data_IF_594079818709
#
_entry.id   IF_594079818709
#
_cell.length_a   1.000
_cell.length_b   1.000
_cell.length_c   1.000
_cell.angle_alpha   90.00
_cell.angle_beta   90.00
_cell.angle_gamma   90.00
#
_symmetry.space_group_name_H-M   'P 1'
#
loop_
_entity.id
_entity.type
_entity.pdbx_description
1 polymer ?
#
# COMPACT_ATOMS: atom_id res chain seq x y z
N UNK A 1 -5.40 -6.61 2.66
CA UNK A 1 -5.65 -5.43 2.48
C UNK A 1 -5.86 -4.43 3.42
N UNK A 2 -6.77 -5.00 4.08
CA UNK A 2 -7.13 -4.35 5.40
C UNK A 2 -6.31 -3.83 6.39
N UNK A 3 -5.86 -4.35 7.33
CA UNK A 3 -4.41 -4.66 7.81
C UNK A 3 -3.32 -4.14 7.15
N UNK A 4 -2.73 -3.62 6.22
CA UNK A 4 -2.27 -3.18 5.42
C UNK A 4 -2.45 -1.56 5.97
N UNK A 5 -3.54 -0.91 5.65
CA UNK A 5 -4.13 0.14 5.63
C UNK A 5 -4.27 0.16 6.96
N UNK A 6 -4.63 -0.06 7.71
CA UNK A 6 -4.69 -0.18 9.56
C UNK A 6 -3.24 0.25 10.36
N UNK A 7 -2.05 -0.37 9.84
CA UNK A 7 -0.90 -0.23 10.21
C UNK A 7 0.12 0.58 9.36
N UNK A 8 -0.55 0.75 7.99
CA UNK A 8 -0.12 2.43 7.65
C UNK A 8 -0.50 3.66 7.72
N UNK A 9 -2.11 3.39 8.45
CA UNK A 9 -2.71 4.91 9.28
C UNK A 9 -1.65 5.18 10.65
N UNK A 10 -2.05 4.16 11.63
CA UNK A 10 -1.24 3.83 12.58
C UNK A 10 0.35 4.88 12.38
N UNK A 11 0.81 4.43 11.32
CA UNK A 11 2.46 5.22 11.09
C UNK A 11 2.28 6.46 10.76
N UNK A 12 1.85 6.80 9.96
CA UNK A 12 0.95 8.14 9.93
C UNK A 12 1.20 9.28 10.70
N UNK A 13 0.33 8.54 11.64
CA UNK A 13 -0.50 8.92 12.84
C UNK A 13 0.70 9.47 13.86
N UNK A 14 1.23 8.31 14.16
CA UNK A 14 2.43 8.04 15.13
C UNK A 14 3.47 9.20 14.47
N UNK A 15 3.35 9.27 13.78
CA UNK A 15 4.77 10.34 12.55
C UNK A 15 4.33 11.70 12.74
N UNK A 16 3.06 12.04 12.94
CA UNK A 16 2.16 13.53 12.94
C UNK A 16 2.00 13.81 11.53
N UNK A 17 2.17 12.57 10.82
CA UNK A 17 1.47 12.90 8.92
C UNK A 17 0.07 12.84 8.84
N UNK A 18 -0.43 13.88 8.30
CA UNK A 18 -2.08 13.96 7.66
C UNK A 18 -2.56 13.54 6.19
N UNK A 19 -2.99 12.83 6.22
CA UNK A 19 -3.58 11.91 4.87
C UNK A 19 -4.21 13.14 4.17
N UNK A 20 -3.34 13.98 3.41
CA UNK A 20 -3.61 15.16 2.35
C UNK A 20 -4.53 14.52 1.02
N UNK A 21 -4.98 13.27 1.19
CA UNK A 21 -5.65 12.53 -0.40
C UNK A 21 -5.55 10.93 -0.17
N UNK A 22 -6.35 10.83 -1.13
CA UNK A 22 -6.66 9.27 -0.90
C UNK A 22 -5.36 8.28 -1.82
N UNK A 23 -5.34 7.38 -0.46
CA UNK A 23 -4.23 6.55 -0.76
C UNK A 23 -4.20 6.12 -2.10
N UNK A 24 -3.09 6.23 -3.25
CA UNK A 24 -2.83 5.77 -4.56
C UNK A 24 -1.95 3.87 -4.62
N UNK A 25 -2.94 3.28 -5.39
CA UNK A 25 -2.11 2.00 -5.58
C UNK A 25 -1.67 1.24 -7.11
N UNK A 26 0.04 1.44 -6.96
CA UNK A 26 0.59 1.13 -7.83
C UNK A 26 0.81 -0.39 -7.80
N UNK A 27 -0.03 -0.96 -8.64
CA UNK A 27 0.29 -2.46 -9.14
C UNK A 27 2.03 -2.83 -9.88
N UNK A 28 2.82 -3.52 -9.19
CA UNK A 28 4.10 -3.85 -9.47
C UNK A 28 4.21 -4.79 -10.61
N UNK A 29 3.73 -5.86 -9.16
CA UNK A 29 3.91 -7.37 -10.08
C UNK A 29 2.58 -8.00 -9.66
N UNK A 30 1.74 -8.70 -10.92
CA UNK A 30 0.64 -9.06 -10.04
C UNK A 30 0.62 -10.34 -12.12
N UNK A 31 -0.56 -10.54 -12.14
CA UNK A 31 -0.96 -11.08 -13.19
C UNK A 31 -0.47 -11.52 -14.48
N UNK A 32 0.01 -10.35 -14.63
CA UNK A 32 0.12 -10.25 -15.91
C UNK A 32 2.39 -10.24 -16.07
N UNK A 33 2.43 -10.54 -15.23
CA UNK A 33 4.00 -10.88 -14.92
C UNK A 33 4.67 -11.82 -13.85
N UNK A 34 3.93 -12.32 -12.79
CA UNK A 34 3.91 -13.85 -12.10
C UNK A 34 2.60 -14.79 -12.44
N UNK A 35 3.15 -15.67 -12.11
CA UNK A 35 2.54 -17.10 -12.19
C UNK A 35 1.96 -16.97 -10.88
N UNK A 36 2.58 -16.86 -9.64
CA UNK A 36 2.26 -17.13 -8.16
C UNK A 36 1.80 -16.13 -7.67
N UNK A 37 0.68 -15.99 -7.30
CA UNK A 37 -0.11 -14.66 -5.97
C UNK A 37 0.79 -14.51 -4.85
N UNK A 38 1.70 -15.08 -4.61
CA UNK A 38 2.32 -14.88 -3.44
C UNK A 38 3.93 -13.81 -4.35
N UNK A 39 3.84 -13.93 -5.05
CA UNK A 39 4.85 -12.87 -6.01
C UNK A 39 4.51 -11.88 -6.36
N UNK A 40 3.47 -11.34 -5.96
CA UNK A 40 2.30 -10.06 -6.17
C UNK A 40 2.60 -8.64 -5.12
N UNK A 41 2.76 -8.04 -6.10
CA UNK A 41 3.40 -6.90 -4.90
C UNK A 41 2.54 -5.74 -5.58
N UNK A 42 1.97 -4.71 -4.72
CA UNK A 42 1.14 -3.61 -4.81
C UNK A 42 1.94 -2.43 -3.67
N UNK A 43 2.35 -1.39 -4.27
CA UNK A 43 3.08 -0.25 -3.50
C UNK A 43 1.53 0.88 -3.05
N UNK A 44 1.34 1.06 -1.87
CA UNK A 44 1.04 2.08 -1.75
C UNK A 44 1.93 3.53 -1.19
N UNK A 45 2.16 4.63 -2.20
CA UNK A 45 2.54 5.61 -1.62
C UNK A 45 1.70 6.80 -1.34
N UNK A 46 2.60 7.39 -0.33
CA UNK A 46 1.65 8.85 0.34
C UNK A 46 2.66 9.72 0.26
N UNK A 47 1.94 11.07 0.13
CA UNK A 47 2.60 12.37 -0.11
C UNK A 47 1.52 13.25 0.25
#
# INVERSE_FOLDING_TARGET
>A
MPETFTELYAYAEANGYEVSEQPRFCYIDGIWNKESVNEWLTEIPFY
#
